data_IF_637220071454
#
_entry.id   IF_637220071454
#
_cell.length_a   1.000
_cell.length_b   1.000
_cell.length_c   1.000
_cell.angle_alpha   90.00
_cell.angle_beta   90.00
_cell.angle_gamma   90.00
#
_symmetry.space_group_name_H-M   'P 1'
#
loop_
_entity.id
_entity.type
_entity.pdbx_description
1 polymer ?
#
# COMPACT_ATOMS: atom_id res chain seq x y z
N UNK A 1 -47.61 -2.21 31.46
CA UNK A 1 -47.89 -0.86 31.78
C UNK A 1 -45.85 -0.16 30.92
N UNK A 2 -46.22 0.87 29.82
CA UNK A 2 -46.65 1.56 29.73
C UNK A 2 -47.06 1.37 28.06
N UNK A 3 -48.15 1.82 27.16
CA UNK A 3 -48.13 2.41 25.88
C UNK A 3 -48.07 4.18 25.46
N UNK A 4 -47.29 4.44 24.43
CA UNK A 4 -48.28 5.12 23.30
C UNK A 4 -47.05 5.68 22.28
N UNK A 5 -47.56 5.34 21.19
CA UNK A 5 -48.16 5.05 20.37
C UNK A 5 -49.03 6.99 19.59
N UNK A 6 -48.25 7.04 18.68
CA UNK A 6 -48.94 8.40 18.06
C UNK A 6 -48.32 8.24 16.54
N UNK A 7 -48.70 7.84 15.04
CA UNK A 7 -50.13 7.64 14.70
C UNK A 7 -49.38 9.22 14.12
N UNK A 8 -49.18 9.05 12.56
CA UNK A 8 -50.19 9.47 11.45
C UNK A 8 -49.51 11.21 10.97
N UNK A 9 -49.04 10.87 9.59
CA UNK A 9 -49.70 11.71 8.36
C UNK A 9 -48.90 11.36 7.15
N UNK A 10 -49.17 10.73 6.39
CA UNK A 10 -48.92 11.33 4.88
C UNK A 10 -49.83 12.77 4.56
N UNK A 11 -48.79 13.52 3.75
CA UNK A 11 -49.31 14.43 2.62
C UNK A 11 -48.24 14.46 1.83
N UNK A 12 -48.91 14.18 0.36
CA UNK A 12 -47.79 14.80 -0.82
C UNK A 12 -48.32 16.01 -1.05
N UNK A 13 -47.06 16.81 -1.24
CA UNK A 13 -47.11 18.41 -2.25
C UNK A 13 -46.61 18.23 -3.28
N UNK A 14 -47.40 18.07 -4.16
CA UNK A 14 -46.78 18.70 -5.61
C UNK A 14 -47.40 19.52 -5.63
N UNK A 15 -46.24 20.96 -6.40
CA UNK A 15 -47.46 22.26 -6.43
C UNK A 15 -45.96 22.67 -7.30
N UNK A 16 -46.65 22.71 -8.64
CA UNK A 16 -46.28 23.70 -9.53
C UNK A 16 -45.82 25.10 -9.20
N UNK A 17 -44.76 26.02 -9.78
CA UNK A 17 -45.34 27.42 -9.73
C UNK A 17 -43.73 27.50 -10.83
N UNK A 18 -44.71 28.18 -12.24
CA UNK A 18 -44.59 28.88 -13.23
C UNK A 18 -44.83 30.23 -13.66
N UNK A 19 -43.59 30.74 -14.14
CA UNK A 19 -43.56 31.60 -15.44
C UNK A 19 -43.82 33.42 -14.86
N UNK A 20 -42.43 34.23 -14.29
CA UNK A 20 -43.08 35.57 -14.99
C UNK A 20 -41.49 35.91 -15.51
N UNK A 21 -41.49 36.31 -16.61
CA UNK A 21 -40.39 36.60 -17.66
C UNK A 21 -39.80 38.19 -16.82
N UNK A 22 -37.97 37.08 -17.12
CA UNK A 22 -37.27 38.14 -18.08
C UNK A 22 -37.04 39.75 -18.19
N UNK A 23 -35.83 40.09 -17.99
CA UNK A 23 -34.78 41.39 -18.64
C UNK A 23 -33.60 40.73 -19.07
N UNK A 24 -33.22 40.81 -20.06
CA UNK A 24 -31.35 40.53 -20.58
C UNK A 24 -30.51 41.48 -20.48
N UNK A 25 -29.53 41.43 -20.08
CA UNK A 25 -28.37 42.00 -20.04
C UNK A 25 -26.96 41.33 -20.00
N UNK A 26 -26.39 41.00 -21.05
CA UNK A 26 -24.84 41.08 -21.10
C UNK A 26 -24.21 40.10 -20.78
N UNK A 27 -23.92 38.63 -21.40
CA UNK A 27 -23.09 38.12 -21.70
C UNK A 27 -21.09 38.55 -21.89
N UNK A 28 -20.56 38.01 -21.04
CA UNK A 28 -19.09 38.55 -21.66
C UNK A 28 -18.46 36.72 -21.94
N UNK A 29 -17.76 37.27 -23.01
CA UNK A 29 -17.49 36.34 -23.86
C UNK A 29 -16.75 34.79 -23.40
N UNK A 30 -17.50 34.02 -24.00
CA UNK A 30 -16.21 32.58 -23.30
C UNK A 30 -15.12 32.68 -24.00
N UNK A 31 -14.03 32.73 -23.58
CA UNK A 31 -12.69 32.55 -24.01
C UNK A 31 -12.76 30.79 -23.46
N UNK A 32 -12.22 30.62 -24.60
CA UNK A 32 -12.64 28.42 -24.50
C UNK A 32 -10.99 28.56 -24.42
N UNK A 33 -10.19 27.62 -23.55
CA UNK A 33 -9.40 27.36 -23.44
C UNK A 33 -9.13 26.32 -24.20
N UNK A 34 -8.18 26.29 -24.72
CA UNK A 34 -8.10 25.19 -26.19
C UNK A 34 -8.15 23.48 -25.37
N UNK A 35 -8.73 23.23 -25.98
CA UNK A 35 -8.96 21.70 -26.06
C UNK A 35 -7.60 20.50 -25.77
N UNK A 36 -7.84 21.05 -24.49
CA UNK A 36 -6.22 19.28 -24.02
C UNK A 36 -6.83 17.96 -24.72
N UNK A 37 -6.11 17.08 -24.87
CA UNK A 37 -6.38 15.97 -25.67
C UNK A 37 -7.22 15.05 -24.43
N UNK A 38 -8.12 14.39 -24.12
CA UNK A 38 -8.23 13.08 -22.94
C UNK A 38 -7.44 12.14 -23.76
N UNK A 39 -6.28 12.17 -22.96
CA UNK A 39 -5.48 10.99 -22.51
C UNK A 39 -5.72 10.56 -21.69
N UNK A 40 -6.45 9.54 -20.77
CA UNK A 40 -6.74 8.66 -20.07
C UNK A 40 -5.41 8.64 -18.99
N UNK A 41 -5.01 9.66 -18.08
CA UNK A 41 -3.75 8.81 -17.45
C UNK A 41 -4.48 8.38 -16.37
N UNK A 42 -3.93 6.84 -17.01
CA UNK A 42 -3.77 6.04 -15.59
C UNK A 42 -2.77 6.38 -14.51
N UNK A 43 -4.00 6.84 -13.41
CA UNK A 43 -3.68 7.10 -11.93
C UNK A 43 -2.91 5.95 -11.25
N UNK A 44 -1.59 6.18 -11.93
CA UNK A 44 -0.43 5.45 -11.41
C UNK A 44 -0.79 5.54 -9.58
N UNK A 45 -1.25 4.47 -8.46
CA UNK A 45 -1.70 4.44 -7.49
C UNK A 45 -0.45 4.64 -6.52
N UNK A 46 -0.07 6.09 -6.21
CA UNK A 46 0.75 5.76 -5.05
C UNK A 46 0.72 5.53 -3.81
N UNK A 47 1.68 4.77 -3.50
CA UNK A 47 0.95 4.27 -1.55
C UNK A 47 2.01 4.99 -0.83
N UNK A 48 1.44 6.26 -0.07
CA UNK A 48 2.23 6.62 1.08
C UNK A 48 2.80 6.18 1.84
N UNK A 49 3.78 6.47 2.86
CA UNK A 49 4.44 5.70 3.52
C UNK A 49 3.35 5.87 4.95
N UNK A 50 2.38 6.11 5.33
CA UNK A 50 1.64 6.28 6.20
C UNK A 50 1.00 4.52 5.98
N UNK A 51 0.83 4.51 4.94
CA UNK A 51 -0.13 3.18 4.31
C UNK A 51 0.70 1.84 4.12
N UNK A 52 2.37 2.15 3.93
CA UNK A 52 3.00 1.22 4.20
C UNK A 52 3.15 1.09 5.24
N UNK A 53 3.35 1.52 6.29
CA UNK A 53 3.76 1.25 7.89
C UNK A 53 2.18 0.75 8.50
N UNK A 54 0.89 1.21 7.97
CA UNK A 54 0.00 0.83 8.66
C UNK A 54 0.19 -1.01 8.15
N UNK A 55 -0.06 -0.82 6.91
CA UNK A 55 0.19 -2.75 6.69
C UNK A 55 1.07 -3.54 7.25
N UNK A 56 2.08 -3.03 7.90
CA UNK A 56 3.85 -3.92 8.99
C UNK A 56 3.14 -4.05 10.06
N UNK A 57 2.56 -2.81 10.64
CA UNK A 57 1.79 -2.69 12.01
C UNK A 57 0.96 -3.59 11.95
N UNK A 58 -0.15 -3.43 11.09
CA UNK A 58 -1.36 -4.60 11.01
C UNK A 58 -0.56 -6.68 11.07
N UNK A 59 0.50 -6.44 10.65
CA UNK A 59 1.09 -7.48 10.68
C UNK A 59 1.72 -8.10 11.50
N UNK A 60 2.48 -7.25 11.90
CA UNK A 60 3.39 -7.19 13.31
C UNK A 60 1.93 -7.66 14.64
N UNK A 61 0.90 -6.73 14.64
CA UNK A 61 -0.46 -6.79 15.69
C UNK A 61 -1.13 -8.74 15.23
N UNK A 62 -1.04 -9.26 13.90
CA UNK A 62 -1.60 -10.06 13.71
C UNK A 62 -0.53 -11.02 14.23
N UNK A 63 0.81 -11.19 14.57
CA UNK A 63 1.40 -12.17 15.19
C UNK A 63 1.53 -12.39 16.69
N UNK A 64 1.08 -11.02 17.07
CA UNK A 64 0.75 -10.72 18.65
C UNK A 64 -0.12 -11.19 19.11
N UNK A 65 -1.17 -12.08 18.13
CA UNK A 65 -2.54 -12.07 18.28
C UNK A 65 -2.52 -13.74 18.45
N UNK A 66 -2.09 -13.66 17.02
CA UNK A 66 -2.56 -15.74 16.58
C UNK A 66 -1.03 -16.60 16.88
N UNK A 67 -0.01 -15.73 17.04
CA UNK A 67 1.49 -16.41 17.24
C UNK A 67 2.35 -16.44 16.06
N UNK A 68 3.46 -17.17 15.91
CA UNK A 68 4.72 -16.98 14.63
C UNK A 68 3.80 -17.78 13.69
N UNK A 69 3.81 -18.86 13.85
CA UNK A 69 3.62 -20.24 13.08
C UNK A 69 2.24 -19.73 11.93
N UNK A 70 0.86 -19.31 13.16
CA UNK A 70 0.00 -18.77 12.33
C UNK A 70 -0.04 -17.84 11.04
N UNK A 71 1.13 -16.81 11.99
CA UNK A 71 1.50 -15.54 11.24
C UNK A 71 2.34 -15.69 9.76
N UNK A 72 2.80 -16.72 10.13
CA UNK A 72 4.26 -17.32 8.98
C UNK A 72 3.43 -18.01 8.15
N UNK A 73 2.34 -18.96 7.99
CA UNK A 73 1.40 -19.24 7.24
C UNK A 73 0.50 -18.17 6.63
N UNK A 74 -0.36 -17.66 7.22
CA UNK A 74 -1.21 -16.23 6.67
C UNK A 74 0.04 -15.97 5.36
N UNK A 75 1.23 -15.11 5.79
CA UNK A 75 1.99 -14.38 5.02
C UNK A 75 2.79 -15.10 3.97
N UNK A 76 2.84 -16.08 3.71
CA UNK A 76 2.87 -17.23 2.49
C UNK A 76 1.40 -17.52 1.75
N UNK A 77 0.27 -16.96 2.25
CA UNK A 77 -1.16 -17.42 1.58
C UNK A 77 -1.47 -16.08 0.58
N UNK A 78 -1.07 -16.74 -0.76
CA UNK A 78 -1.28 -15.75 -1.96
C UNK A 78 -2.56 -15.01 -1.45
N UNK A 79 -3.47 -15.94 -1.42
CA UNK A 79 -4.97 -15.43 -1.05
C UNK A 79 -4.99 -14.56 0.08
N UNK A 80 -4.16 -14.81 0.98
CA UNK A 80 -4.27 -14.30 2.42
C UNK A 80 -4.66 -12.99 2.25
N UNK A 81 -4.40 -12.33 3.89
CA UNK A 81 -4.90 -10.85 4.19
C UNK A 81 -3.59 -10.30 4.33
N UNK A 82 -3.23 -10.28 3.89
CA UNK A 82 -1.45 -9.48 3.81
C UNK A 82 -0.52 -9.67 2.44
N UNK A 83 -1.71 -9.17 1.54
CA UNK A 83 -1.18 -9.11 0.01
C UNK A 83 -2.10 -8.07 -0.45
N UNK A 84 -1.67 -6.42 -0.56
CA UNK A 84 -2.26 -5.68 -0.98
C UNK A 84 -2.06 -4.62 -2.23
N UNK A 85 -2.01 -4.90 -3.57
CA UNK A 85 -1.99 -4.30 -4.60
C UNK A 85 -0.07 -4.77 -4.69
N UNK A 86 0.46 -3.88 -4.84
CA UNK A 86 2.16 -4.18 -4.78
C UNK A 86 2.79 -4.83 -3.16
N UNK A 87 2.12 -4.49 -2.10
CA UNK A 87 2.41 -4.88 -0.64
C UNK A 87 1.87 -6.02 -0.23
N UNK A 88 2.77 -6.78 0.26
CA UNK A 88 3.00 -8.32 0.64
C UNK A 88 4.06 -8.47 1.91
N UNK A 89 3.81 -8.98 2.92
CA UNK A 89 4.34 -9.25 3.69
C UNK A 89 5.98 -10.09 3.41
N UNK A 90 7.10 -9.84 4.21
CA UNK A 90 7.87 -10.58 3.99
C UNK A 90 8.69 -11.07 5.02
N UNK A 91 9.19 -11.93 5.53
CA UNK A 91 9.52 -12.28 7.31
C UNK A 91 11.27 -12.85 7.54
N UNK A 92 12.04 -12.48 7.70
CA UNK A 92 13.40 -13.06 7.86
C UNK A 92 13.62 -13.22 9.34
N UNK A 93 14.56 -14.39 9.65
CA UNK A 93 15.60 -14.35 11.04
C UNK A 93 16.51 -13.16 10.70
N UNK A 94 17.47 -13.12 11.81
CA UNK A 94 18.34 -11.92 11.77
C UNK A 94 19.63 -12.41 11.60
N UNK A 95 19.51 -14.34 10.76
CA UNK A 95 20.73 -14.79 10.47
C UNK A 95 20.36 -14.71 8.91
N UNK A 96 19.24 -14.17 8.47
CA UNK A 96 18.57 -13.72 7.07
C UNK A 96 18.28 -15.03 6.16
N UNK A 97 18.32 -15.82 7.29
CA UNK A 97 17.21 -17.38 6.93
C UNK A 97 15.50 -16.50 6.47
N UNK A 98 14.71 -17.01 5.55
CA UNK A 98 13.71 -16.42 4.92
C UNK A 98 12.14 -17.07 5.65
N UNK A 99 11.39 -16.53 6.37
CA UNK A 99 10.63 -16.66 6.97
C UNK A 99 9.29 -17.20 6.47
N UNK A 100 8.62 -15.92 5.81
CA UNK A 100 8.07 -16.42 4.81
C UNK A 100 8.12 -15.19 3.72
N UNK A 101 7.98 -15.56 2.44
CA UNK A 101 8.11 -14.76 1.75
C UNK A 101 6.77 -14.53 0.12
N UNK A 102 6.14 -14.65 0.30
CA UNK A 102 4.59 -15.17 -0.67
C UNK A 102 4.72 -15.12 -2.00
N UNK A 103 5.83 -14.04 -2.90
CA UNK A 103 6.52 -13.72 -4.21
C UNK A 103 7.36 -14.76 -4.63
N UNK A 104 8.33 -15.44 -4.04
CA UNK A 104 9.17 -16.28 -3.88
C UNK A 104 9.14 -17.66 -2.86
N UNK A 105 7.88 -18.43 -2.20
CA UNK A 105 8.04 -19.57 -1.72
C UNK A 105 8.99 -20.02 -1.60
N UNK A 106 10.02 -20.53 -3.03
CA UNK A 106 10.70 -21.28 -3.08
C UNK A 106 11.98 -20.84 -2.21
N UNK A 107 11.70 -19.68 -1.42
CA UNK A 107 12.66 -19.14 -0.55
C UNK A 107 13.13 -19.03 0.66
N UNK A 108 11.59 -20.05 1.12
CA UNK A 108 11.47 -20.00 2.81
C UNK A 108 12.27 -21.13 2.65
N UNK A 109 12.76 -21.07 4.23
CA UNK A 109 13.98 -21.58 5.19
C UNK A 109 14.97 -21.77 4.32
N UNK A 110 15.85 -20.58 3.11
CA UNK A 110 17.04 -20.26 2.43
C UNK A 110 17.89 -19.21 3.84
N UNK A 111 19.23 -19.53 3.81
CA UNK A 111 19.88 -18.55 4.00
C UNK A 111 19.99 -17.46 2.62
N UNK A 112 20.05 -15.93 2.56
CA UNK A 112 19.82 -15.28 1.47
C UNK A 112 21.24 -14.53 2.11
N UNK A 113 22.27 -14.34 2.59
CA UNK A 113 22.87 -13.00 3.11
C UNK A 113 24.08 -12.91 2.24
N UNK A 114 24.07 -14.69 1.57
CA UNK A 114 25.55 -14.02 0.56
C UNK A 114 24.92 -14.12 -0.90
N UNK A 115 23.70 -13.60 -1.03
CA UNK A 115 22.79 -13.69 -2.39
C UNK A 115 22.69 -12.24 -3.67
N UNK A 116 24.71 -11.80 -3.41
CA UNK A 116 24.39 -10.56 -4.28
C UNK A 116 23.79 -9.27 -3.29
N UNK A 117 23.21 -8.75 -4.26
CA UNK A 117 21.88 -7.63 -4.00
C UNK A 117 21.20 -7.85 -2.74
N UNK A 118 20.74 -8.79 -2.79
CA UNK A 118 18.98 -9.72 -1.86
C UNK A 118 20.20 -9.74 -0.66
N UNK A 119 21.72 -10.24 -0.29
CA UNK A 119 22.29 -10.34 0.88
C UNK A 119 22.62 -8.91 1.09
N UNK A 120 22.82 -7.67 0.24
CA UNK A 120 22.91 -6.04 0.63
C UNK A 120 21.73 -5.54 1.22
N UNK A 121 20.49 -5.68 0.61
CA UNK A 121 19.41 -5.58 1.13
C UNK A 121 18.72 -5.93 2.62
N UNK A 122 19.22 -7.30 2.65
CA UNK A 122 19.01 -7.93 4.28
C UNK A 122 19.43 -7.12 5.19
N UNK A 123 20.91 -6.95 5.25
CA UNK A 123 21.88 -6.09 5.93
C UNK A 123 21.35 -4.70 6.00
N UNK A 124 21.35 -4.39 5.22
CA UNK A 124 20.59 -2.66 5.35
C UNK A 124 19.47 -2.56 5.89
N UNK A 125 18.55 -3.50 5.54
CA UNK A 125 17.33 -3.79 6.71
C UNK A 125 17.06 -4.13 8.20
N UNK A 126 17.79 -5.23 8.16
CA UNK A 126 18.15 -5.10 9.78
C UNK A 126 18.87 -4.22 10.28
N UNK A 127 19.76 -3.74 9.83
CA UNK A 127 20.20 -2.81 10.62
C UNK A 127 19.41 -1.57 10.59
N UNK A 128 18.74 -0.98 10.00
CA UNK A 128 17.53 -0.23 10.08
C UNK A 128 16.56 -0.82 10.92
N UNK A 129 15.96 -1.50 11.40
CA UNK A 129 15.52 -2.57 11.88
C UNK A 129 15.58 -2.44 13.65
N UNK A 130 17.03 -2.78 13.59
CA UNK A 130 17.46 -2.88 14.85
C UNK A 130 17.70 -1.51 15.24
N UNK A 131 17.95 -0.95 14.71
CA UNK A 131 17.95 0.76 15.13
C UNK A 131 16.70 1.55 15.43
N UNK A 132 15.78 1.31 14.96
CA UNK A 132 13.92 1.58 15.54
C UNK A 132 13.67 2.21 14.44
N UNK A 133 14.54 3.17 13.45
CA UNK A 133 14.06 3.76 12.12
C UNK A 133 13.18 2.65 11.27
N UNK A 134 13.17 1.39 11.28
CA UNK A 134 12.75 0.75 10.43
C UNK A 134 12.39 0.91 8.47
N UNK A 135 12.67 1.89 8.26
CA UNK A 135 13.11 2.08 7.30
C UNK A 135 14.32 2.39 6.36
N UNK A 136 14.45 2.33 5.44
CA UNK A 136 15.23 1.75 4.05
C UNK A 136 15.04 1.86 2.40
N UNK A 137 16.19 2.25 2.00
CA UNK A 137 15.84 2.78 0.45
C UNK A 137 16.94 1.47 -0.54
N UNK A 138 16.55 0.39 -1.13
CA UNK A 138 17.17 -0.34 -1.47
C UNK A 138 16.55 -0.20 -3.26
N UNK A 139 17.59 -0.83 -3.58
CA UNK A 139 17.33 -1.79 -5.10
C UNK A 139 17.09 -3.03 -5.14
N UNK A 140 16.09 -3.42 -5.55
CA UNK A 140 15.03 -4.59 -5.83
C UNK A 140 14.36 -4.79 -7.25
N UNK A 141 14.66 -5.88 -7.47
CA UNK A 141 13.71 -6.66 -8.90
C UNK A 141 12.36 -6.23 -8.46
N UNK A 142 10.99 -6.04 -9.45
CA UNK A 142 9.93 -5.59 -9.62
C UNK A 142 9.10 -6.74 -10.49
N UNK A 143 8.73 -7.25 -9.46
CA UNK A 143 7.93 -8.50 -10.98
C UNK A 143 6.87 -8.02 -11.17
N UNK A 144 5.87 -6.45 -10.88
CA UNK A 144 5.17 -5.97 -11.92
C UNK A 144 5.65 -5.43 -12.72
N UNK A 145 6.95 -5.01 -13.28
CA UNK A 145 7.47 -3.93 -14.18
C UNK A 145 8.91 -5.10 -14.78
N UNK A 146 8.45 -6.43 -15.00
CA UNK A 146 9.08 -7.44 -16.13
C UNK A 146 10.48 -7.33 -15.22
N UNK A 147 10.56 -7.67 -14.26
CA UNK A 147 11.83 -8.13 -13.39
C UNK A 147 12.36 -7.33 -13.41
N UNK A 148 12.08 -5.44 -13.72
CA UNK A 148 13.28 -4.72 -13.88
C UNK A 148 14.10 -4.52 -12.56
N UNK A 149 14.93 -4.20 -12.34
CA UNK A 149 15.81 -3.43 -11.09
C UNK A 149 15.21 -2.07 -10.41
N UNK A 150 14.45 -2.16 -9.79
CA UNK A 150 13.88 -0.21 -9.00
C UNK A 150 14.04 0.34 -8.08
N UNK A 151 14.24 1.21 -7.71
CA UNK A 151 14.21 1.51 -6.69
C UNK A 151 13.00 1.13 -5.48
N UNK A 152 13.61 0.85 -4.28
CA UNK A 152 12.05 0.22 -3.23
C UNK A 152 12.18 1.08 -1.84
N UNK A 153 11.41 1.62 -1.76
CA UNK A 153 11.30 2.35 -0.16
C UNK A 153 10.72 0.98 0.87
N UNK A 154 11.64 0.39 1.73
CA UNK A 154 10.80 -0.82 2.44
C UNK A 154 10.79 -0.23 4.41
N UNK A 155 9.87 -0.55 4.84
CA UNK A 155 9.41 -0.81 6.32
C UNK A 155 9.74 -2.11 6.81
N UNK A 156 10.52 -1.97 7.96
CA UNK A 156 10.65 -3.07 8.77
C UNK A 156 9.99 -3.14 10.17
N UNK A 157 9.72 -4.29 10.81
CA UNK A 157 9.72 -3.92 12.65
C UNK A 157 10.28 -5.25 12.93
N UNK A 158 10.74 -5.10 13.82
CA UNK A 158 11.04 -6.35 14.83
C UNK A 158 10.53 -7.05 15.89
N UNK A 159 10.42 -8.57 15.26
CA UNK A 159 8.89 -8.86 16.17
C UNK A 159 9.17 -9.27 17.63
N UNK A 160 10.50 -9.78 17.33
CA UNK A 160 11.32 -10.31 18.65
C UNK A 160 12.92 -10.05 18.96
N UNK A 161 13.55 -10.44 19.23
CA UNK A 161 15.26 -10.91 19.35
C UNK A 161 15.77 -11.56 18.32
N UNK A 162 14.95 -12.70 17.78
CA UNK A 162 15.87 -13.82 16.94
C UNK A 162 14.77 -12.79 14.93
N UNK A 163 13.75 -12.53 14.84
CA UNK A 163 13.13 -12.06 13.36
C UNK A 163 12.68 -10.67 13.92
N UNK A 164 12.76 -10.08 12.02
CA UNK A 164 11.70 -9.05 11.54
C UNK A 164 10.65 -9.33 10.55
N UNK A 165 9.92 -8.71 10.27
CA UNK A 165 9.05 -8.78 9.15
C UNK A 165 8.98 -7.16 8.40
N UNK A 166 8.76 -6.90 7.27
CA UNK A 166 8.66 -6.03 6.34
C UNK A 166 7.61 -6.16 5.17
N UNK A 167 7.27 -4.92 4.71
CA UNK A 167 7.23 -3.98 3.52
C UNK A 167 7.80 -3.57 2.87
N UNK A 168 7.24 -2.94 1.73
CA UNK A 168 7.76 -1.56 0.65
C UNK A 168 7.41 -1.61 -0.46
N UNK A 169 7.45 -0.40 -1.13
CA UNK A 169 6.58 0.28 -2.36
C UNK A 169 7.86 0.56 -3.01
N UNK A 170 7.76 0.17 -4.51
CA UNK A 170 8.39 1.15 -5.51
C UNK A 170 8.32 2.35 -5.73
N UNK A 171 9.45 2.94 -5.69
CA UNK A 171 9.61 4.92 -6.05
C UNK A 171 10.21 4.73 -7.50
N UNK A 172 10.39 3.79 -8.36
CA UNK A 172 10.75 3.85 -9.44
C UNK A 172 12.27 3.59 -9.94
N UNK A 173 12.86 4.33 -10.93
CA UNK A 173 14.29 3.68 -12.00
C UNK A 173 15.11 3.73 -10.62
N UNK A 174 16.40 3.02 -10.58
CA UNK A 174 17.33 2.98 -9.72
C UNK A 174 18.05 4.31 -10.39
N UNK A 175 18.42 5.03 -11.51
CA UNK A 175 18.80 5.90 -12.28
C UNK A 175 17.71 6.92 -12.87
N UNK A 176 17.25 7.74 -11.98
CA UNK A 176 16.22 8.55 -12.90
C UNK A 176 16.75 9.35 -14.00
N UNK A 177 15.82 8.56 -15.55
CA UNK A 177 16.27 9.82 -16.41
C UNK A 177 16.31 11.48 -16.34
N UNK A 178 17.06 12.03 -16.34
CA UNK A 178 16.98 13.37 -16.14
C UNK A 178 16.07 13.95 -16.49
N UNK A 179 15.55 14.51 -15.95
CA UNK A 179 13.91 15.74 -16.27
C UNK A 179 14.40 16.47 -17.48
N UNK A 180 13.39 15.81 -18.47
CA UNK A 180 13.79 16.55 -20.08
C UNK A 180 13.02 18.08 -19.47
#
# INVERSE_FOLDING_TARGET
MNKTLTTVLFMLILGIFLITAGCTQGQPEIVTPPQEDNKTFQQDTYISNETLVAFVDRAAAYVNTYGKEKALAEFNDLNGSFIEGELYIYAYDFNGTTLAHPVNPEKVGINRLNEGKVGVFLKESQDAVRNGNGFCQIEYINPTHNQTLESKLVYGVQIDDDWWLGSGIYTGPVNPSPAQ
#
